data_IF_401875917631
#
_entry.id   IF_401875917631
#
_cell.length_a   1.000
_cell.length_b   1.000
_cell.length_c   1.000
_cell.angle_alpha   90.00
_cell.angle_beta   90.00
_cell.angle_gamma   90.00
#
_symmetry.space_group_name_H-M   'P 1'
#
loop_
_entity.id
_entity.type
_entity.pdbx_description
1 polymer ?
#
# COMPACT_ATOMS: atom_id res chain seq x y z
N UNK A 1 -11.63 -20.84 -6.02
CA UNK A 1 -11.72 -20.25 -7.18
C UNK A 1 -11.98 -18.79 -7.03
N UNK A 2 -11.66 -18.25 -5.76
CA UNK A 2 -10.88 -16.69 -5.22
C UNK A 2 -9.53 -16.52 -5.73
N UNK A 3 -8.48 -17.77 -5.68
CA UNK A 3 -6.96 -17.45 -5.66
C UNK A 3 -7.13 -17.04 -7.38
N UNK A 4 -7.94 -17.80 -8.52
CA UNK A 4 -7.69 -17.67 -9.37
C UNK A 4 -8.63 -16.68 -9.95
N UNK A 5 -9.60 -15.67 -9.36
CA UNK A 5 -10.30 -14.62 -9.21
C UNK A 5 -8.96 -13.20 -9.48
N UNK A 6 -8.21 -13.49 -7.82
CA UNK A 6 -7.66 -12.44 -7.75
C UNK A 6 -5.86 -12.45 -8.72
N UNK A 7 -5.19 -13.92 -9.17
CA UNK A 7 -4.09 -13.88 -10.34
C UNK A 7 -4.70 -13.12 -11.50
N UNK A 8 -5.97 -13.67 -12.04
CA UNK A 8 -6.94 -13.14 -13.17
C UNK A 8 -6.54 -11.22 -12.89
N UNK A 9 -7.17 -10.85 -11.90
CA UNK A 9 -7.39 -8.83 -11.94
C UNK A 9 -5.80 -9.19 -12.63
N UNK A 10 -4.49 -9.40 -11.97
CA UNK A 10 -3.43 -8.93 -12.43
C UNK A 10 -3.55 -8.31 -13.94
N UNK A 11 -3.74 -9.56 -14.71
CA UNK A 11 -3.75 -9.32 -16.35
C UNK A 11 -5.50 -8.51 -16.77
N UNK A 12 -6.14 -8.42 -16.54
CA UNK A 12 -7.40 -8.52 -16.67
C UNK A 12 -7.67 -7.11 -16.47
N UNK A 13 -6.66 -5.71 -15.31
CA UNK A 13 -7.05 -4.75 -15.07
C UNK A 13 -5.84 -4.07 -15.39
N UNK A 14 -6.08 -2.50 -15.38
CA UNK A 14 -5.13 -1.55 -14.95
C UNK A 14 -5.32 -0.84 -14.24
N UNK A 15 -4.57 -0.23 -13.49
CA UNK A 15 -4.30 0.88 -12.45
C UNK A 15 -5.47 1.98 -12.87
N UNK A 16 -4.91 2.39 -13.96
CA UNK A 16 -5.88 3.52 -14.57
C UNK A 16 -7.13 3.41 -15.04
N UNK A 17 -7.92 1.92 -14.34
CA UNK A 17 -9.17 1.57 -15.08
C UNK A 17 -9.95 2.20 -13.10
N UNK A 18 -8.87 2.56 -12.43
CA UNK A 18 -10.01 2.69 -10.70
C UNK A 18 -9.28 4.41 -10.43
N UNK A 19 -10.58 5.28 -10.16
CA UNK A 19 -10.37 6.00 -9.79
C UNK A 19 -9.70 6.41 -8.15
N UNK A 20 -10.58 5.54 -7.33
CA UNK A 20 -10.06 5.32 -6.24
C UNK A 20 -10.38 4.16 -6.18
N UNK A 21 -9.62 3.16 -4.77
CA UNK A 21 -9.87 1.73 -4.71
C UNK A 21 -11.16 1.57 -4.07
N UNK A 22 -11.67 0.32 -4.33
CA UNK A 22 -12.78 -0.41 -4.62
C UNK A 22 -12.96 -1.27 -3.52
N UNK A 23 -14.30 -1.70 -2.65
CA UNK A 23 -14.28 -2.30 -1.94
C UNK A 23 -14.48 -3.97 -2.65
N UNK A 24 -13.71 -4.99 -1.71
CA UNK A 24 -13.81 -5.85 -2.24
C UNK A 24 -14.57 -6.95 -1.67
N UNK A 25 -15.69 -7.40 -1.11
CA UNK A 25 -15.75 -8.29 0.27
C UNK A 25 -15.07 -10.05 -0.51
N UNK A 26 -14.58 -10.66 0.29
CA UNK A 26 -14.18 -12.50 -0.28
C UNK A 26 -13.93 -13.17 1.09
N UNK A 27 -14.53 -14.35 0.75
CA UNK A 27 -14.97 -15.55 1.82
C UNK A 27 -13.40 -16.05 2.83
N UNK A 28 -11.98 -16.32 1.63
CA UNK A 28 -11.28 -17.17 2.49
C UNK A 28 -10.14 -15.91 2.44
N UNK A 29 -10.19 -14.58 1.82
CA UNK A 29 -8.56 -13.49 1.53
C UNK A 29 -9.47 -11.99 1.88
N UNK A 30 -8.44 -11.49 2.44
CA UNK A 30 -6.65 -11.55 3.05
C UNK A 30 -6.74 -12.62 4.08
N UNK A 31 -5.75 -13.42 4.04
CA UNK A 31 -5.21 -14.24 5.05
C UNK A 31 -5.60 -13.82 6.50
N UNK A 32 -5.85 -14.84 7.24
CA UNK A 32 -5.85 -14.46 8.90
C UNK A 32 -5.09 -13.24 9.77
N UNK A 33 -5.65 -12.71 10.57
CA UNK A 33 -4.59 -11.23 11.00
C UNK A 33 -4.97 -10.36 10.37
N UNK A 34 -5.27 -9.96 9.11
CA UNK A 34 -4.81 -8.95 8.03
C UNK A 34 -7.22 -8.50 7.99
N UNK A 35 -6.85 -7.10 8.66
CA UNK A 35 -7.98 -6.51 8.28
C UNK A 35 -8.44 -6.68 6.65
N UNK A 36 -7.98 -5.95 6.17
CA UNK A 36 -7.92 -6.12 4.28
C UNK A 36 -6.39 -5.79 4.02
N UNK A 37 -6.24 -5.58 2.71
CA UNK A 37 -5.27 -5.31 1.85
C UNK A 37 -5.48 -5.06 0.48
N UNK A 38 -4.87 -3.95 -0.19
CA UNK A 38 -4.86 -3.53 -1.16
C UNK A 38 -4.96 -4.58 -2.75
N UNK A 39 -5.72 -5.27 -3.39
CA UNK A 39 -4.81 -6.05 -4.41
C UNK A 39 -5.83 -5.24 -5.82
N UNK A 40 -4.88 -4.97 -6.86
CA UNK A 40 -5.20 -4.93 -8.65
C UNK A 40 -6.42 -3.68 -8.35
N UNK A 41 -6.51 -2.52 -6.81
CA UNK A 41 -6.82 -1.00 -7.46
C UNK A 41 -8.26 -1.46 -6.29
N UNK A 42 -8.35 -2.23 -5.52
CA UNK A 42 -9.31 -3.31 -4.50
C UNK A 42 -8.90 -3.32 -3.35
N UNK A 43 -9.62 -2.81 -2.09
CA UNK A 43 -9.21 -3.45 -0.70
C UNK A 43 -10.12 -4.13 -0.52
N UNK A 44 -9.20 -5.43 -0.73
CA UNK A 44 -10.16 -6.55 -0.11
C UNK A 44 -10.12 -7.25 1.28
N UNK A 45 -10.81 -7.16 1.37
CA UNK A 45 -11.56 -8.09 2.97
C UNK A 45 -12.03 -9.28 3.44
N UNK A 46 -12.46 -9.65 4.04
CA UNK A 46 -13.10 -11.10 4.47
C UNK A 46 -14.40 -10.88 5.05
N UNK A 47 -15.35 -11.20 4.05
CA UNK A 47 -16.91 -11.22 4.53
C UNK A 47 -17.42 -11.23 5.68
N UNK A 48 -17.07 -12.07 6.71
CA UNK A 48 -17.00 -12.03 8.25
C UNK A 48 -16.75 -10.55 8.54
N UNK A 49 -16.08 -9.72 8.17
CA UNK A 49 -15.87 -8.30 8.48
C UNK A 49 -16.65 -6.90 7.75
N UNK A 50 -17.61 -8.21 7.04
CA UNK A 50 -18.18 -6.53 5.92
C UNK A 50 -18.62 -5.54 6.79
N UNK A 51 -19.50 -5.47 7.66
CA UNK A 51 -19.98 -4.58 8.91
C UNK A 51 -18.88 -3.73 9.47
N UNK A 52 -17.95 -4.76 10.40
CA UNK A 52 -16.81 -3.61 10.58
C UNK A 52 -15.70 -2.44 10.01
N UNK A 53 -15.67 -3.39 8.61
CA UNK A 53 -15.26 -2.54 7.34
C UNK A 53 -16.13 -0.83 7.27
N UNK A 54 -17.22 -1.81 6.61
CA UNK A 54 -18.42 -0.25 6.18
C UNK A 54 -18.19 0.52 7.21
N UNK A 55 -18.31 0.25 8.25
CA UNK A 55 -18.68 1.39 9.21
C UNK A 55 -17.46 2.01 9.82
N UNK A 56 -16.07 1.37 9.64
CA UNK A 56 -14.69 2.09 9.83
C UNK A 56 -14.16 2.59 8.62
N UNK A 57 -14.76 2.59 7.31
CA UNK A 57 -14.26 3.49 6.27
C UNK A 57 -15.10 5.03 6.28
N UNK A 58 -15.82 5.01 6.95
CA UNK A 58 -17.11 6.24 7.28
C UNK A 58 -16.15 7.33 8.17
N UNK A 59 -15.21 6.59 8.59
CA UNK A 59 -14.82 7.21 10.19
C UNK A 59 -13.34 7.83 9.87
N UNK A 60 -12.57 8.99 10.15
CA UNK A 60 -11.44 9.87 9.66
C UNK A 60 -9.94 8.62 9.44
N UNK A 61 -10.13 7.67 10.15
CA UNK A 61 -9.33 6.80 10.52
C UNK A 61 -9.46 5.87 8.93
N UNK A 62 -11.09 5.33 8.83
CA UNK A 62 -11.21 4.94 7.22
C UNK A 62 -10.77 5.52 6.42
N UNK A 63 -10.89 7.15 6.10
CA UNK A 63 -11.12 8.11 5.13
C UNK A 63 -9.39 7.86 4.85
N UNK A 64 -8.62 8.03 6.12
CA UNK A 64 -7.03 7.67 5.53
C UNK A 64 -6.80 6.58 4.91
N UNK A 65 -7.55 5.96 5.75
CA UNK A 65 -6.52 4.18 4.90
C UNK A 65 -7.00 3.90 3.46
N UNK A 66 -8.28 4.59 3.57
CA UNK A 66 -7.98 4.74 1.71
C UNK A 66 -7.36 5.68 0.92
N UNK A 67 -7.54 6.74 1.39
CA UNK A 67 -5.81 6.89 0.94
C UNK A 67 -4.64 7.15 0.66
N UNK A 68 -4.36 6.14 1.67
CA UNK A 68 -3.33 5.23 1.75
C UNK A 68 -3.36 4.45 0.37
N UNK A 69 -4.05 3.40 0.38
CA UNK A 69 -4.35 2.27 -0.71
C UNK A 69 -4.47 2.89 -2.02
N UNK A 70 -5.12 4.30 -2.25
CA UNK A 70 -5.15 4.73 -3.43
C UNK A 70 -3.97 5.81 -3.68
N UNK A 71 -3.19 5.96 -3.12
CA UNK A 71 -2.27 6.52 -3.36
C UNK A 71 -0.94 4.91 -3.75
N UNK A 72 -1.54 4.19 -3.36
CA UNK A 72 -0.65 2.60 -3.75
C UNK A 72 -1.28 2.78 -5.42
N UNK A 73 -2.34 2.82 -5.71
CA UNK A 73 -3.22 2.75 -6.92
C UNK A 73 -2.37 3.70 -8.13
N UNK A 74 -1.95 5.19 -7.45
CA UNK A 74 -1.28 5.73 -8.12
C UNK A 74 0.08 5.84 -8.45
N UNK A 75 0.90 4.95 -7.71
CA UNK A 75 2.01 4.65 -7.72
C UNK A 75 2.07 3.49 -8.78
N UNK A 76 1.30 2.59 -8.93
CA UNK A 76 1.37 1.70 -9.58
C UNK A 76 0.66 2.13 -11.00
N UNK A 77 -0.29 2.97 -11.36
CA UNK A 77 -0.01 3.70 -12.48
C UNK A 77 0.38 4.46 -12.76
N UNK A 78 1.49 5.61 -12.50
CA UNK A 78 1.95 5.99 -12.64
C UNK A 78 4.01 6.16 -12.76
N UNK A 79 4.37 4.95 -11.33
CA UNK A 79 5.34 4.43 -11.60
C UNK A 79 6.07 3.01 -12.23
N UNK A 80 4.85 2.22 -12.69
CA UNK A 80 4.52 1.13 -12.84
C UNK A 80 4.56 0.69 -14.03
N UNK A 81 4.15 2.21 -15.09
CA UNK A 81 3.64 1.59 -16.38
C UNK A 81 2.53 1.34 -16.64
N UNK A 82 1.35 1.84 -15.51
CA UNK A 82 0.09 1.61 -15.44
C UNK A 82 0.01 0.06 -15.21
N UNK A 83 0.64 -0.48 -14.96
CA UNK A 83 0.79 -2.31 -14.51
C UNK A 83 0.93 -3.56 -13.27
N UNK A 84 -0.43 -3.77 -12.73
CA UNK A 84 -0.30 -4.01 -11.48
C UNK A 84 1.07 -5.45 -11.50
N UNK A 85 0.77 -6.30 -12.41
CA UNK A 85 2.15 -7.12 -12.04
C UNK A 85 3.76 -6.48 -12.42
N UNK A 86 4.19 -5.21 -12.46
CA UNK A 86 4.96 -4.72 -12.88
C UNK A 86 5.05 -3.84 -11.42
N UNK A 87 4.30 -3.60 -10.91
CA UNK A 87 4.09 -2.82 -9.47
C UNK A 87 4.43 -3.89 -8.59
N UNK A 88 3.70 -4.82 -8.35
CA UNK A 88 4.08 -6.04 -7.45
C UNK A 88 5.13 -6.40 -7.23
N UNK A 89 5.94 -6.34 -8.55
CA UNK A 89 7.18 -7.16 -8.80
C UNK A 89 8.11 -6.05 -8.14
N UNK A 90 7.87 -4.76 -8.64
CA UNK A 90 8.76 -3.38 -8.25
C UNK A 90 8.68 -3.65 -5.91
N UNK A 91 7.43 -3.46 -5.80
CA UNK A 91 7.10 -3.77 -5.26
C UNK A 91 8.06 -4.94 -3.77
N UNK A 92 8.27 -6.50 -4.36
CA UNK A 92 8.81 -7.55 -4.06
C UNK A 92 9.88 -7.25 -3.96
N UNK A 93 10.87 -6.80 -5.16
CA UNK A 93 12.32 -6.45 -5.09
C UNK A 93 12.71 -5.50 -3.40
N UNK A 94 11.87 -4.15 -3.55
CA UNK A 94 12.31 -3.71 -2.28
C UNK A 94 11.67 -4.37 -1.13
N UNK A 95 11.20 -5.43 -1.00
CA UNK A 95 10.84 -6.11 0.04
C UNK A 95 11.75 -6.74 0.67
N UNK A 96 12.29 -7.51 -0.21
CA UNK A 96 13.83 -8.16 -0.49
C UNK A 96 14.78 -7.10 -0.41
N UNK A 97 15.17 -6.53 -0.77
CA UNK A 97 16.13 -5.06 -0.62
C UNK A 97 15.94 -5.03 1.28
N UNK A 98 14.85 -5.12 1.78
CA UNK A 98 14.91 -4.92 3.26
C UNK A 98 15.60 -6.04 3.94
N UNK A 99 15.46 -6.86 3.49
CA UNK A 99 16.24 -8.09 3.72
C UNK A 99 15.58 -8.88 5.12
N UNK A 100 13.93 -9.15 4.58
CA UNK A 100 12.78 -9.91 5.51
C UNK A 100 12.90 -10.82 6.26
N UNK A 101 14.06 -11.75 5.49
CA UNK A 101 15.10 -13.12 6.30
C UNK A 101 15.34 -13.01 7.42
N UNK A 102 16.94 -11.97 7.27
CA UNK A 102 17.56 -11.10 8.84
C UNK A 102 16.93 -10.23 9.61
N UNK A 103 16.07 -9.73 9.12
CA UNK A 103 15.71 -8.83 9.61
C UNK A 103 13.86 -8.95 10.08
N UNK A 104 13.00 -8.64 11.18
CA UNK A 104 11.94 -8.52 11.63
C UNK A 104 11.44 -7.96 10.44
N UNK A 105 9.91 -8.78 10.01
CA UNK A 105 8.99 -8.69 8.31
C UNK A 105 8.67 -7.47 8.17
N UNK A 106 8.47 -6.68 9.82
CA UNK A 106 7.93 -5.28 9.95
C UNK A 106 9.35 -4.24 9.53
N UNK A 107 10.09 -4.03 9.33
CA UNK A 107 11.16 -3.46 9.20
C UNK A 107 11.49 -3.30 7.20
N UNK A 108 11.65 -4.92 6.94
CA UNK A 108 11.33 -4.82 5.91
C UNK A 108 10.36 -4.11 5.38
N UNK A 109 9.00 -4.08 5.87
CA UNK A 109 7.72 -3.54 5.00
C UNK A 109 7.79 -2.09 4.88
N UNK A 110 7.75 -1.57 6.52
CA UNK A 110 7.87 -0.22 6.39
C UNK A 110 9.17 0.74 5.69
N UNK A 111 10.05 -0.04 5.10
CA UNK A 111 11.14 0.79 4.45
C UNK A 111 11.20 0.75 2.55
N UNK A 112 10.00 0.16 2.50
CA UNK A 112 9.33 -0.41 0.96
C UNK A 112 9.02 1.41 1.08
N UNK A 113 10.04 2.01 -0.30
CA UNK A 113 9.87 3.54 -0.69
C UNK A 113 8.33 3.94 -0.94
N UNK A 114 7.54 2.69 -1.42
CA UNK A 114 5.99 3.09 -1.85
C UNK A 114 5.14 3.39 -0.44
N UNK A 115 5.86 2.41 0.49
CA UNK A 115 5.36 2.23 1.99
C UNK A 115 5.33 3.97 2.76
N UNK A 116 6.68 4.20 2.43
CA UNK A 116 7.46 5.48 2.96
C UNK A 116 6.40 6.54 2.62
N UNK A 117 6.41 6.64 1.53
CA UNK A 117 5.93 7.48 0.59
C UNK A 117 3.72 7.85 0.84
N UNK A 118 3.39 6.35 0.73
CA UNK A 118 2.10 6.24 1.12
C UNK A 118 1.87 6.66 2.86
N UNK A 119 2.71 6.33 3.53
CA UNK A 119 2.66 7.13 5.01
C UNK A 119 3.02 8.56 5.57
N UNK A 120 3.74 8.72 4.50
CA UNK A 120 4.37 10.55 4.67
C UNK A 120 3.00 10.89 4.02
N UNK A 121 1.88 10.68 3.24
CA UNK A 121 1.32 11.34 2.62
C UNK A 121 -0.03 11.05 2.91
N UNK A 122 -0.50 9.89 3.80
CA UNK A 122 -1.84 9.23 4.11
C UNK A 122 -2.92 10.88 4.67
N UNK A 123 -1.85 11.59 5.62
CA UNK A 123 -2.90 12.55 6.55
C UNK A 123 -3.16 13.98 5.18
N UNK A 124 -2.49 13.82 4.55
CA UNK A 124 -2.69 15.11 3.05
C UNK A 124 -3.90 15.06 2.38
N UNK A 125 -4.72 15.29 2.59
CA UNK A 125 -6.19 15.37 1.97
C UNK A 125 -5.80 15.80 0.55
N UNK A 126 -6.32 14.87 -0.50
CA UNK A 126 -6.22 15.69 -1.77
C UNK A 126 -4.68 14.57 -2.52
N UNK A 127 -4.08 14.38 -1.12
CA UNK A 127 -2.55 13.92 -1.65
C UNK A 127 -2.81 12.48 -3.23
N UNK A 128 -3.70 11.71 -3.28
CA UNK A 128 -3.70 10.84 -4.06
C UNK A 128 -4.68 11.82 -5.54
N UNK A 129 -4.95 13.04 -5.41
CA UNK A 129 -5.24 13.47 -6.74
C UNK A 129 -4.14 14.36 -7.29
N UNK A 130 -3.06 14.97 -6.52
CA UNK A 130 -2.14 15.60 -7.13
C UNK A 130 -0.68 14.89 -6.87
N UNK A 131 -0.87 13.65 -6.72
CA UNK A 131 0.31 12.65 -7.39
C UNK A 131 1.25 13.08 -7.99
N UNK A 132 2.71 13.19 -7.41
CA UNK A 132 3.92 13.34 -8.41
C UNK A 132 4.57 12.14 -8.37
N UNK A 133 4.77 11.75 -9.79
CA UNK A 133 5.25 10.58 -9.93
C UNK A 133 6.64 10.86 -10.16
N UNK A 134 7.87 12.10 -9.17
CA UNK A 134 8.95 12.49 -9.09
C UNK A 134 9.12 12.71 -7.48
N UNK A 135 8.70 12.25 -6.95
CA UNK A 135 8.68 12.23 -4.88
C UNK A 135 9.39 11.38 -5.18
N UNK A 136 8.94 10.07 -5.61
CA UNK A 136 9.76 8.88 -4.60
C UNK A 136 11.07 8.50 -5.28
N UNK A 137 11.21 9.13 -6.12
CA UNK A 137 12.64 9.13 -6.82
C UNK A 137 13.67 9.84 -5.42
N UNK A 138 13.07 11.18 -5.18
CA UNK A 138 13.72 12.16 -4.89
C UNK A 138 13.85 12.92 -3.53
N UNK A 139 12.84 12.22 -2.79
CA UNK A 139 12.47 12.49 -1.30
C UNK A 139 12.17 11.67 -0.25
N UNK A 140 11.64 9.97 -0.60
CA UNK A 140 11.15 9.31 -0.45
C UNK A 140 12.14 7.93 -0.10
N UNK A 141 13.32 8.00 -0.90
CA UNK A 141 14.46 6.93 -0.74
C UNK A 141 15.36 7.06 0.23
N UNK A 142 15.00 6.07 0.95
CA UNK A 142 15.76 6.22 2.31
C UNK A 142 16.97 5.67 2.58
N UNK A 143 18.17 6.87 2.63
CA UNK A 143 19.45 6.35 3.14
C UNK A 143 19.76 5.56 4.32
N UNK A 144 20.57 4.29 4.30
CA UNK A 144 20.84 3.56 5.75
C UNK A 144 19.22 2.85 6.03
N UNK A 145 18.71 2.89 5.18
CA UNK A 145 16.99 1.92 5.71
C UNK A 145 16.98 1.42 7.10
N UNK A 146 18.09 0.52 6.67
CA UNK A 146 17.76 -0.60 8.50
C UNK A 146 18.10 0.52 9.42
N UNK A 147 18.88 1.08 9.82
CA UNK A 147 19.29 1.88 10.76
C UNK A 147 18.29 3.25 11.15
N UNK A 148 17.86 3.93 10.11
CA UNK A 148 17.03 4.70 10.29
C UNK A 148 15.65 4.02 10.79
N UNK A 149 15.22 3.15 10.19
CA UNK A 149 13.77 2.40 11.10
C UNK A 149 14.54 1.94 12.57
N UNK A 150 15.78 1.50 12.66
CA UNK A 150 15.64 1.07 13.81
C UNK A 150 15.55 2.16 15.10
N UNK A 151 16.06 4.05 14.38
CA UNK A 151 16.50 4.66 15.51
C UNK A 151 15.33 5.30 15.56
N UNK A 152 13.91 5.44 14.23
CA UNK A 152 12.74 5.51 14.36
C UNK A 152 11.61 4.45 14.94
N UNK A 153 11.87 3.19 15.29
CA UNK A 153 11.18 2.41 15.57
C UNK A 153 9.72 2.68 16.12
N UNK A 154 9.41 3.43 17.21
CA UNK A 154 8.57 4.24 18.09
C UNK A 154 7.43 5.10 17.57
N UNK A 155 8.10 5.73 16.31
CA UNK A 155 7.77 7.06 15.84
C UNK A 155 8.09 6.85 14.29
N UNK A 156 8.14 5.71 13.65
CA UNK A 156 7.78 5.97 12.73
C UNK A 156 7.12 6.48 11.42
N UNK A 157 5.94 6.42 11.54
CA UNK A 157 4.80 7.31 10.96
C UNK A 157 4.67 8.27 11.41
N UNK A 158 5.21 9.13 12.30
CA UNK A 158 5.69 10.78 12.70
C UNK A 158 6.83 11.12 11.55
N UNK A 159 7.98 10.20 11.85
CA UNK A 159 9.06 10.45 10.85
C UNK A 159 8.91 10.78 9.28
N UNK A 160 8.38 10.02 9.24
CA UNK A 160 7.68 9.68 7.62
C UNK A 160 7.30 11.03 7.01
N UNK A 161 6.27 11.43 7.81
CA UNK A 161 5.94 12.74 7.43
C UNK A 161 7.06 13.78 7.58
N UNK A 162 8.31 13.69 8.08
CA UNK A 162 9.18 14.82 8.15
C UNK A 162 9.47 15.09 7.05
N UNK A 163 9.76 14.05 6.23
CA UNK A 163 10.40 13.49 4.36
C UNK A 163 9.37 14.37 3.73
#
# INVERSE_FOLDING_TARGET
MEIITLIKMLFTSKPSDFFEVELMPMKHFPFKGYKYMMWCGRIVYRKENEEKVKNEINTEIGRRSIRHETLHLRQAENQAGDSWVRYYWRYFVEWIKGNPIIHPSKSAYYTIPFEVEAYALEETEGAELYYDTNLLKSKYTLENKKQTYRDHREDWKDYVKTL
#
